data_IF_847749159492
#
_entry.id   IF_847749159492
#
_cell.length_a   1.000
_cell.length_b   1.000
_cell.length_c   1.000
_cell.angle_alpha   90.00
_cell.angle_beta   90.00
_cell.angle_gamma   90.00
#
_symmetry.space_group_name_H-M   'P 1'
#
loop_
_entity.id
_entity.type
_entity.pdbx_description
1 polymer ?
#
# COMPACT_ATOMS: atom_id res chain seq x y z
N UNK A 1 3.20 5.59 -4.10
CA UNK A 1 3.20 4.16 -3.67
C UNK A 1 2.04 4.60 -2.16
N UNK A 2 2.23 5.11 -1.09
CA UNK A 2 1.35 5.59 0.08
C UNK A 2 -0.10 6.11 -0.66
N UNK A 3 0.19 7.07 -1.65
CA UNK A 3 -0.71 7.89 -2.07
C UNK A 3 -1.59 6.90 -2.68
N UNK A 4 -0.79 6.41 -4.16
CA UNK A 4 -1.61 5.08 -4.70
C UNK A 4 -2.18 3.90 -3.79
N UNK A 5 -2.21 3.70 -2.65
CA UNK A 5 -2.61 2.68 -1.99
C UNK A 5 -3.87 3.40 -0.91
N UNK A 6 -3.65 4.85 -1.02
CA UNK A 6 -4.76 5.43 -0.22
C UNK A 6 -5.97 5.60 -1.03
N UNK A 7 -5.69 6.15 -2.53
CA UNK A 7 -6.59 5.90 -3.90
C UNK A 7 -7.31 4.64 -3.69
N UNK A 8 -6.51 3.42 -3.92
CA UNK A 8 -7.18 2.63 -4.21
C UNK A 8 -8.01 2.14 -2.56
N UNK A 9 -7.80 2.72 -1.51
CA UNK A 9 -8.64 2.02 -0.67
C UNK A 9 -10.06 2.98 -0.73
N UNK A 10 -9.78 4.38 -1.04
CA UNK A 10 -10.90 5.41 -1.40
C UNK A 10 -11.66 4.68 -2.50
N UNK A 11 -10.70 3.76 -3.43
CA UNK A 11 -11.79 3.21 -4.43
C UNK A 11 -12.44 1.68 -4.30
N UNK A 12 -12.19 1.36 -3.02
CA UNK A 12 -12.20 0.04 -2.88
C UNK A 12 -12.12 -0.95 -3.57
N UNK A 13 -10.52 -0.56 -4.32
CA UNK A 13 -9.80 -1.66 -4.71
C UNK A 13 -8.66 -2.25 -4.51
N UNK A 14 -8.51 -3.21 -4.50
CA UNK A 14 -7.34 -3.90 -4.02
C UNK A 14 -5.89 -3.62 -5.35
N UNK A 15 -4.94 -3.34 -4.25
CA UNK A 15 -3.60 -3.16 -4.92
C UNK A 15 -2.53 -4.91 -4.59
N UNK A 16 -1.39 -5.03 -5.84
CA UNK A 16 -1.25 -5.87 -5.76
C UNK A 16 0.75 -5.68 -5.67
N UNK A 17 1.24 -6.55 -4.97
CA UNK A 17 2.95 -6.02 -4.69
C UNK A 17 3.40 -5.52 -6.30
N UNK A 18 3.51 -6.37 -7.15
CA UNK A 18 4.11 -6.52 -8.42
C UNK A 18 3.87 -4.85 -8.78
N UNK A 19 2.23 -4.96 -9.27
CA UNK A 19 1.85 -3.18 -9.35
C UNK A 19 2.14 -2.10 -8.91
N UNK A 20 1.96 -2.56 -7.40
CA UNK A 20 2.78 -1.23 -6.54
C UNK A 20 4.11 -1.00 -7.01
N UNK A 21 4.94 -1.53 -7.23
CA UNK A 21 6.15 -2.33 -7.15
C UNK A 21 6.42 -0.83 -8.51
N UNK A 22 5.68 -1.45 -9.91
CA UNK A 22 5.85 -0.55 -10.91
C UNK A 22 5.10 0.98 -10.72
N UNK A 23 4.16 0.99 -10.11
CA UNK A 23 3.47 2.38 -9.92
C UNK A 23 4.34 3.48 -8.95
N UNK A 24 5.69 2.94 -8.22
CA UNK A 24 6.07 3.34 -7.37
C UNK A 24 7.67 4.49 -7.95
N UNK A 25 7.66 4.26 -9.10
CA UNK A 25 8.21 4.88 -9.97
C UNK A 25 10.02 4.73 -9.66
N UNK A 26 10.58 3.97 -8.14
CA UNK A 26 11.85 3.63 -7.77
C UNK A 26 12.12 1.97 -8.63
N UNK A 27 13.32 2.15 -8.34
CA UNK A 27 13.86 0.46 -8.10
C UNK A 27 12.77 -0.61 -8.00
N UNK A 28 12.79 -1.96 -8.36
CA UNK A 28 11.45 -2.58 -7.70
C UNK A 28 12.17 -3.04 -6.71
N UNK A 29 13.34 -3.42 -6.23
CA UNK A 29 13.97 -4.13 -5.20
C UNK A 29 13.72 -3.24 -3.96
N UNK A 30 14.32 -1.14 -3.96
CA UNK A 30 13.66 -0.62 -3.07
C UNK A 30 12.52 -0.33 -3.01
N UNK A 31 11.50 -0.39 -3.81
CA UNK A 31 9.97 -0.41 -3.56
C UNK A 31 10.12 -1.42 -2.48
N UNK A 32 10.25 -2.86 -3.15
CA UNK A 32 9.77 -3.96 -2.10
C UNK A 32 10.49 -4.23 -0.71
N UNK A 33 11.47 -3.35 -0.87
CA UNK A 33 12.38 -2.87 0.46
C UNK A 33 11.32 -2.17 1.73
N UNK A 34 10.87 -0.76 0.91
CA UNK A 34 10.22 0.06 1.40
C UNK A 34 8.68 -0.48 1.69
N UNK A 35 8.35 -1.35 1.24
CA UNK A 35 6.91 -2.31 1.50
C UNK A 35 7.20 -2.88 2.80
N UNK A 36 8.17 -3.90 3.10
CA UNK A 36 8.44 -4.63 3.33
C UNK A 36 8.56 -3.61 5.23
N UNK A 37 9.68 -2.71 4.75
CA UNK A 37 9.74 -1.98 6.21
C UNK A 37 8.27 -1.38 6.28
N UNK A 38 7.62 -0.92 5.91
CA UNK A 38 6.26 0.08 6.15
C UNK A 38 5.38 -0.78 6.28
N UNK A 39 5.27 -2.38 6.12
CA UNK A 39 4.46 -3.68 6.72
C UNK A 39 5.12 -3.82 8.24
N UNK A 40 6.34 -3.91 8.31
CA UNK A 40 6.99 -3.88 9.49
C UNK A 40 6.47 -2.48 10.53
N UNK A 41 6.53 -2.02 9.98
CA UNK A 41 5.58 -0.37 10.73
C UNK A 41 4.54 -0.66 11.13
N UNK A 42 3.51 -1.65 10.87
CA UNK A 42 2.58 -1.70 11.11
C UNK A 42 1.40 -0.45 10.22
N UNK A 43 1.96 -0.11 9.18
CA UNK A 43 1.69 0.87 8.35
C UNK A 43 1.06 0.79 7.08
N UNK A 44 1.34 -0.45 6.35
CA UNK A 44 0.93 -1.63 5.45
C UNK A 44 0.14 -2.93 5.59
N UNK A 45 -1.04 -3.34 5.59
CA UNK A 45 -1.02 -5.26 5.50
C UNK A 45 -0.33 -5.53 3.63
N UNK A 46 -0.29 -7.22 4.29
CA UNK A 46 0.11 -7.98 3.00
C UNK A 46 -0.81 -9.69 3.44
N UNK A 47 -1.45 -9.76 2.55
CA UNK A 47 -2.12 -10.79 2.16
C UNK A 47 -1.94 -11.49 0.74
N UNK A 48 -1.64 -13.38 1.12
CA UNK A 48 -1.68 -13.98 -0.05
C UNK A 48 -3.14 -13.66 -0.47
N UNK A 49 -3.19 -13.70 -1.92
CA UNK A 49 -4.69 -13.29 -2.52
C UNK A 49 -5.00 -14.86 -2.67
N UNK A 50 -6.09 -15.02 -2.17
CA UNK A 50 -7.05 -16.27 -2.08
C UNK A 50 -7.22 -17.37 -3.69
N UNK A 51 -7.53 -16.42 -4.76
CA UNK A 51 -7.69 -16.82 -5.92
C UNK A 51 -6.31 -17.24 -6.27
N UNK A 52 -5.23 -16.31 -6.21
CA UNK A 52 -4.21 -16.70 -6.97
C UNK A 52 -3.02 -16.38 -5.73
N UNK A 53 -2.53 -17.57 -5.34
CA UNK A 53 -1.40 -17.52 -4.16
C UNK A 53 0.09 -17.09 -4.44
N UNK A 54 0.05 -16.59 -6.09
CA UNK A 54 1.28 -16.21 -6.36
C UNK A 54 1.30 -14.36 -6.38
N UNK A 55 -0.10 -13.95 -5.72
CA UNK A 55 -0.05 -12.71 -5.67
C UNK A 55 -0.29 -12.61 -4.55
N UNK A 56 0.58 -11.05 -4.11
CA UNK A 56 0.14 -10.36 -2.60
C UNK A 56 -0.07 -9.63 -2.49
N UNK A 57 -1.55 -9.29 -1.72
CA UNK A 57 -2.16 -7.94 -2.04
C UNK A 57 -1.69 -6.86 -0.78
N UNK A 58 -1.59 -5.76 -0.90
CA UNK A 58 -0.94 -5.25 0.13
C UNK A 58 -2.19 -4.18 0.07
N UNK A 59 -2.55 -3.08 1.38
CA UNK A 59 -3.35 -2.47 1.67
C UNK A 59 -2.75 -1.65 2.97
N UNK A 60 -3.12 -0.50 3.02
CA UNK A 60 -2.91 0.39 4.25
C UNK A 60 -3.53 -0.16 5.57
N UNK A 61 -2.92 -0.14 6.78
CA UNK A 61 -3.71 -0.51 7.76
C UNK A 61 -4.53 0.88 8.29
N UNK A 62 -5.67 0.19 9.10
CA UNK A 62 -6.77 1.70 9.71
C UNK A 62 -5.90 2.62 10.36
N UNK A 63 -4.89 2.06 11.08
CA UNK A 63 -4.12 3.24 11.40
C UNK A 63 -3.60 4.78 10.63
N UNK A 64 -2.77 3.45 9.33
CA UNK A 64 -2.14 4.50 8.61
C UNK A 64 -3.56 5.31 7.67
N UNK A 65 -4.67 4.89 7.63
CA UNK A 65 -5.67 4.97 6.37
C UNK A 65 -6.21 6.64 7.33
N UNK A 66 -6.29 6.62 8.75
CA UNK A 66 -6.90 7.66 9.48
C UNK A 66 -5.68 8.90 10.14
N UNK A 67 -4.82 8.95 9.63
CA UNK A 67 -3.44 9.36 9.63
C UNK A 67 -3.08 10.55 8.32
N UNK A 68 -3.49 9.52 7.66
CA UNK A 68 -3.52 9.74 5.69
C UNK A 68 -4.73 10.76 5.81
N UNK A 69 -5.92 10.24 5.97
CA UNK A 69 -7.93 11.40 6.14
C UNK A 69 -6.97 12.76 6.81
N UNK A 70 -6.34 12.47 8.28
CA UNK A 70 -6.19 13.97 9.13
C UNK A 70 -5.17 14.85 7.80
N UNK A 71 -4.02 14.09 7.61
CA UNK A 71 -3.01 14.98 7.08
C UNK A 71 -3.94 15.18 5.73
N UNK A 72 -4.42 14.71 4.90
CA UNK A 72 -5.21 15.49 3.31
C UNK A 72 -5.81 16.58 4.04
N UNK A 73 -6.74 16.27 5.01
CA UNK A 73 -7.69 17.98 5.35
C UNK A 73 -7.27 18.97 5.88
N UNK A 74 -6.01 18.13 6.60
CA UNK A 74 -5.10 19.76 6.58
C UNK A 74 -4.23 20.37 5.61
N UNK A 75 -4.46 19.99 4.12
CA UNK A 75 -3.49 20.18 2.82
C UNK A 75 -4.90 21.12 2.23
N UNK A 76 -6.12 20.78 2.75
CA UNK A 76 -7.77 21.68 2.25
C UNK A 76 -7.46 23.01 3.27
#
# INVERSE_FOLDING_TARGET
MLLDLYLAHLEGRKTYLWSLCMASHVPTTSAHRKIAELTKKGLLTRSADGQDGRRVAVGLTQGCISLLDDLIDRLR
#
